data_IF_329590911410
#
_entry.id   IF_329590911410
#
_cell.length_a   1.000
_cell.length_b   1.000
_cell.length_c   1.000
_cell.angle_alpha   90.00
_cell.angle_beta   90.00
_cell.angle_gamma   90.00
#
_symmetry.space_group_name_H-M   'P 1'
#
loop_
_entity.id
_entity.type
_entity.pdbx_description
1 polymer ?
#
# COMPACT_ATOMS: atom_id res chain seq x y z
N UNK A 1 -48.77 37.68 -5.99
CA UNK A 1 -48.46 36.63 -6.65
C UNK A 1 -47.89 35.75 -6.09
N UNK A 2 -48.88 34.58 -7.02
CA UNK A 2 -48.68 33.56 -7.82
C UNK A 2 -46.93 32.96 -8.10
N UNK A 3 -46.89 31.55 -7.60
CA UNK A 3 -47.07 30.80 -7.69
C UNK A 3 -46.57 29.59 -7.04
N UNK A 4 -47.27 28.28 -6.40
CA UNK A 4 -47.09 26.98 -6.27
C UNK A 4 -46.16 26.27 -7.65
N UNK A 5 -45.14 25.73 -6.93
CA UNK A 5 -45.23 25.01 -7.57
C UNK A 5 -44.16 23.59 -6.50
N UNK A 6 -44.93 22.21 -7.04
CA UNK A 6 -44.43 21.10 -6.36
C UNK A 6 -44.47 19.86 -7.85
N UNK A 7 -43.10 19.19 -7.90
CA UNK A 7 -43.06 18.02 -8.73
C UNK A 7 -42.05 16.99 -7.70
N UNK A 8 -42.63 16.17 -7.60
CA UNK A 8 -42.61 14.96 -8.49
C UNK A 8 -41.72 13.85 -8.56
N UNK A 9 -42.29 13.02 -7.63
CA UNK A 9 -41.37 11.62 -7.83
C UNK A 9 -41.52 10.96 -8.89
N UNK A 10 -40.80 10.16 -9.67
CA UNK A 10 -41.36 9.35 -10.90
C UNK A 10 -40.43 7.77 -11.12
N UNK A 11 -41.47 6.84 -10.18
CA UNK A 11 -41.00 5.62 -10.23
C UNK A 11 -41.62 5.14 -11.58
N UNK A 12 -40.43 4.79 -12.61
CA UNK A 12 -41.07 4.18 -13.14
C UNK A 12 -40.60 2.62 -13.07
N UNK A 13 -42.33 1.94 -12.96
CA UNK A 13 -42.32 0.49 -13.53
C UNK A 13 -42.66 0.25 -14.41
N UNK A 14 -41.74 -0.25 -15.48
CA UNK A 14 -42.28 -0.86 -16.89
C UNK A 14 -41.77 -2.61 -16.12
N UNK A 15 -43.00 -3.39 -16.22
CA UNK A 15 -43.02 -4.58 -16.10
C UNK A 15 -43.36 -4.97 -17.75
N UNK A 16 -42.39 -5.42 -18.62
CA UNK A 16 -42.99 -5.58 -19.73
C UNK A 16 -41.69 -6.95 -20.13
N UNK A 17 -42.69 -8.14 -19.94
CA UNK A 17 -41.98 -9.82 -20.47
C UNK A 17 -42.55 -9.67 -21.94
N UNK A 18 -41.79 -9.52 -22.76
CA UNK A 18 -41.78 -10.03 -24.03
C UNK A 18 -40.16 -11.18 -24.72
N UNK A 19 -40.15 -11.86 -24.70
CA UNK A 19 -39.13 -12.82 -25.45
C UNK A 19 -38.69 -11.98 -26.82
N UNK A 20 -37.01 -12.01 -26.99
CA UNK A 20 -36.20 -12.35 -28.18
C UNK A 20 -34.81 -11.98 -28.62
N UNK A 21 -34.24 -12.64 -28.47
CA UNK A 21 -32.64 -12.14 -29.08
C UNK A 21 -31.87 -12.33 -28.03
N UNK A 22 -30.58 -13.13 -27.91
CA UNK A 22 -29.50 -12.90 -28.15
C UNK A 22 -28.63 -11.49 -27.57
N UNK A 23 -28.52 -12.04 -25.92
CA UNK A 23 -27.33 -11.33 -25.57
C UNK A 23 -26.65 -12.28 -24.73
N UNK A 24 -25.82 -12.81 -24.99
CA UNK A 24 -24.62 -13.20 -24.39
C UNK A 24 -24.54 -11.99 -22.88
N UNK A 25 -24.51 -12.40 -22.28
CA UNK A 25 -24.82 -11.57 -21.28
C UNK A 25 -23.03 -11.62 -20.67
N UNK A 26 -22.43 -10.30 -21.35
CA UNK A 26 -20.91 -10.46 -21.33
C UNK A 26 -20.95 -9.83 -19.95
N UNK A 27 -21.03 -10.53 -19.15
CA UNK A 27 -20.74 -11.21 -17.73
C UNK A 27 -19.20 -10.36 -17.62
N UNK A 28 -19.33 -8.50 -17.50
CA UNK A 28 -18.19 -7.83 -17.46
C UNK A 28 -16.92 -8.54 -16.77
N UNK A 29 -15.97 -9.43 -17.69
CA UNK A 29 -14.68 -9.98 -16.58
C UNK A 29 -14.24 -9.06 -15.99
N UNK A 30 -14.30 -8.54 -14.77
CA UNK A 30 -13.51 -7.72 -14.27
C UNK A 30 -12.14 -8.32 -14.09
N UNK A 31 -11.31 -7.66 -15.15
CA UNK A 31 -10.05 -7.91 -14.95
C UNK A 31 -9.53 -6.99 -13.96
N UNK A 32 -9.10 -7.94 -12.88
CA UNK A 32 -8.69 -7.08 -12.06
C UNK A 32 -7.29 -6.22 -11.92
N UNK A 33 -7.35 -5.37 -13.20
CA UNK A 33 -5.78 -4.95 -13.20
C UNK A 33 -5.49 -3.89 -12.71
N UNK A 34 -4.38 -3.40 -12.07
CA UNK A 34 -4.26 -2.49 -11.52
C UNK A 34 -3.95 -0.95 -11.75
N UNK A 35 -4.37 0.25 -11.09
CA UNK A 35 -4.36 1.10 -11.66
C UNK A 35 -2.85 2.12 -12.01
N UNK A 36 -2.63 1.74 -10.80
CA UNK A 36 -1.18 2.44 -10.64
C UNK A 36 0.03 1.34 -10.91
N UNK A 37 1.32 1.74 -11.53
CA UNK A 37 2.26 1.10 -12.16
C UNK A 37 3.37 0.80 -10.82
N UNK A 38 3.92 -0.23 -11.10
CA UNK A 38 5.11 -0.31 -9.95
C UNK A 38 5.94 0.74 -9.65
N UNK A 39 6.55 1.71 -10.46
CA UNK A 39 7.28 2.87 -9.81
C UNK A 39 6.13 3.70 -8.97
N UNK A 40 4.75 3.86 -9.48
CA UNK A 40 3.91 4.96 -8.63
C UNK A 40 3.78 4.43 -7.20
N UNK A 41 3.98 2.83 -7.04
CA UNK A 41 3.47 2.48 -6.03
C UNK A 41 4.42 2.59 -5.27
N UNK A 42 5.91 2.41 -5.47
CA UNK A 42 7.24 2.48 -5.13
C UNK A 42 6.96 3.86 -4.27
N UNK A 43 7.17 4.78 -5.23
CA UNK A 43 7.06 6.35 -4.78
C UNK A 43 6.23 6.74 -3.97
N UNK A 44 4.80 6.34 -3.68
CA UNK A 44 4.26 6.33 -2.21
C UNK A 44 4.69 6.50 -1.36
N UNK A 45 5.23 5.22 -1.61
CA UNK A 45 5.78 4.14 0.12
C UNK A 45 6.85 5.09 0.14
N UNK A 46 8.00 5.23 -0.75
CA UNK A 46 9.19 5.77 -0.18
C UNK A 46 8.48 7.57 0.60
N UNK A 47 7.83 8.21 0.11
CA UNK A 47 7.30 8.91 0.55
C UNK A 47 6.89 9.41 2.24
N UNK A 48 5.81 7.82 2.06
CA UNK A 48 5.12 8.02 3.19
C UNK A 48 6.33 7.56 4.40
N UNK A 49 7.79 6.37 4.07
CA UNK A 49 8.40 6.09 4.96
C UNK A 49 9.35 7.69 5.20
N UNK A 50 9.58 8.38 4.54
CA UNK A 50 9.84 9.26 4.97
C UNK A 50 9.12 10.47 5.52
N UNK A 51 8.21 10.45 6.03
CA UNK A 51 7.01 11.24 6.45
C UNK A 51 6.71 10.57 7.95
N UNK A 52 7.00 8.79 7.69
CA UNK A 52 6.86 8.45 9.05
C UNK A 52 8.10 9.00 9.93
N UNK A 53 9.19 8.50 9.33
CA UNK A 53 10.64 9.25 10.03
C UNK A 53 10.22 10.54 10.38
N UNK A 54 9.97 11.94 9.73
CA UNK A 54 9.75 12.85 10.10
C UNK A 54 8.88 13.40 11.82
N UNK A 55 7.97 12.56 11.65
CA UNK A 55 7.02 12.50 12.14
C UNK A 55 7.16 11.85 13.60
N UNK A 56 8.05 11.02 13.68
CA UNK A 56 9.04 10.55 14.79
C UNK A 56 9.74 11.32 15.39
N UNK A 57 10.43 12.04 14.67
CA UNK A 57 11.56 12.81 15.08
C UNK A 57 10.87 14.06 15.86
N UNK A 58 9.78 14.94 15.74
CA UNK A 58 9.05 15.24 16.29
C UNK A 58 8.88 15.17 17.96
N UNK A 59 8.74 13.92 17.91
CA UNK A 59 7.75 13.12 19.46
C UNK A 59 9.11 13.60 20.70
N UNK A 60 8.15 14.47 21.93
CA UNK A 60 8.92 14.65 22.61
C UNK A 60 9.49 13.85 23.74
N UNK A 61 9.81 13.03 22.95
CA UNK A 61 10.35 11.68 23.85
C UNK A 61 9.87 10.32 23.21
N UNK A 62 10.97 10.25 21.94
CA UNK A 62 10.56 9.12 21.19
C UNK A 62 11.67 7.62 22.31
N UNK A 63 11.26 6.49 22.69
CA UNK A 63 11.74 6.03 23.25
C UNK A 63 13.16 4.98 22.52
N UNK A 64 14.39 4.77 23.02
CA UNK A 64 15.22 4.13 22.11
C UNK A 64 15.27 3.31 21.19
N UNK A 65 14.13 2.31 21.34
CA UNK A 65 13.94 1.47 20.56
C UNK A 65 13.06 2.19 19.20
N UNK A 66 12.43 3.02 19.30
CA UNK A 66 11.55 3.43 17.85
C UNK A 66 12.86 4.53 17.46
N UNK A 67 13.89 4.71 18.14
CA UNK A 67 14.70 5.64 17.85
C UNK A 67 15.56 4.67 16.56
N UNK A 68 16.11 3.91 16.97
CA UNK A 68 16.35 2.82 16.29
C UNK A 68 16.04 2.51 15.38
N UNK A 69 14.56 2.03 15.41
CA UNK A 69 13.69 2.02 14.50
C UNK A 69 13.91 2.79 13.06
N UNK A 70 14.07 3.98 13.52
CA UNK A 70 13.31 4.75 12.85
C UNK A 70 15.35 5.45 11.69
N UNK A 71 16.15 5.10 12.65
CA UNK A 71 17.32 5.16 11.80
C UNK A 71 17.42 3.73 11.01
N UNK A 72 16.97 2.72 11.18
CA UNK A 72 17.33 1.77 10.44
C UNK A 72 16.39 1.62 9.12
N UNK A 73 14.84 2.41 9.37
CA UNK A 73 14.32 2.52 7.79
C UNK A 73 15.14 3.27 6.91
N UNK A 74 15.62 4.82 7.57
CA UNK A 74 16.27 5.51 7.02
C UNK A 74 17.48 4.90 6.22
N UNK A 75 18.47 4.22 6.96
CA UNK A 75 19.19 3.60 6.01
C UNK A 75 19.04 2.71 4.77
N UNK A 76 17.91 1.94 5.23
CA UNK A 76 17.25 1.00 4.04
C UNK A 76 16.31 1.86 2.77
N UNK A 77 16.25 3.23 3.23
CA UNK A 77 15.62 3.78 2.24
C UNK A 77 16.63 4.56 1.49
N UNK A 78 17.65 5.07 1.71
CA UNK A 78 18.93 5.74 1.57
C UNK A 78 20.03 4.79 0.31
N UNK A 79 19.80 3.65 0.62
CA UNK A 79 20.27 2.78 -0.01
C UNK A 79 19.67 1.53 -0.53
N UNK A 80 18.36 1.80 -1.36
CA UNK A 80 17.37 1.20 -1.76
C UNK A 80 18.11 0.52 -3.18
N UNK A 81 18.91 1.29 -3.91
CA UNK A 81 19.91 1.52 -4.96
C UNK A 81 20.57 0.11 -5.00
N UNK A 82 21.48 -0.43 -3.75
CA UNK A 82 22.48 -1.02 -3.93
C UNK A 82 22.19 -1.68 -2.54
N UNK A 83 21.79 -1.53 -1.62
CA UNK A 83 21.93 -2.80 -0.27
C UNK A 83 20.55 -2.77 0.87
N UNK A 84 19.30 -2.49 -0.24
CA UNK A 84 18.16 -2.84 -0.01
C UNK A 84 17.05 -2.28 -1.52
N UNK A 85 16.05 -3.40 -1.42
CA UNK A 85 15.48 -3.07 -2.69
C UNK A 85 13.69 -3.10 -2.46
N UNK A 86 12.67 -2.46 -2.91
CA UNK A 86 11.32 -2.51 -3.01
C UNK A 86 11.13 -3.77 -4.02
N UNK A 87 9.75 -4.79 -3.28
CA UNK A 87 9.14 -5.41 -3.88
C UNK A 87 7.86 -5.59 -3.97
N UNK A 88 7.14 -4.92 -4.59
CA UNK A 88 5.89 -4.51 -4.78
C UNK A 88 4.61 -5.66 -5.45
N UNK A 89 3.78 -5.58 -5.48
CA UNK A 89 3.24 -7.36 -4.81
C UNK A 89 1.63 -6.91 -5.13
N UNK A 90 0.94 -6.99 -6.44
CA UNK A 90 -0.41 -6.87 -6.62
C UNK A 90 -1.00 -7.69 -5.43
N UNK A 91 -2.08 -7.29 -4.99
CA UNK A 91 -3.04 -8.30 -4.26
C UNK A 91 -4.42 -8.31 -5.10
N UNK A 92 -4.68 -7.63 -5.64
CA UNK A 92 -5.63 -7.59 -6.16
C UNK A 92 -7.14 -6.10 -5.39
N UNK A 93 -8.03 -6.21 -6.56
CA UNK A 93 -8.87 -5.30 -5.69
C UNK A 93 -8.17 -3.91 -5.81
N UNK A 94 -7.04 -3.30 -5.91
CA UNK A 94 -6.83 -2.10 -6.23
C UNK A 94 -6.08 -2.29 -4.63
N UNK A 95 -5.74 -3.34 -4.59
CA UNK A 95 -4.49 -3.03 -3.38
C UNK A 95 -3.36 -3.98 -3.59
N UNK A 96 -2.15 -2.85 -3.58
CA UNK A 96 -0.56 -3.38 -3.78
C UNK A 96 -0.07 -3.90 -2.07
N UNK A 97 0.63 -4.52 -1.81
CA UNK A 97 1.54 -4.37 -0.57
C UNK A 97 3.10 -4.65 -1.57
N UNK A 98 4.01 -3.69 -0.65
CA UNK A 98 5.16 -3.48 -1.30
C UNK A 98 5.97 -3.81 -0.01
N UNK A 99 6.86 -4.56 0.05
CA UNK A 99 8.23 -4.48 0.70
C UNK A 99 9.62 -4.52 0.30
N UNK A 100 10.08 -3.60 1.69
CA UNK A 100 11.28 -3.06 1.46
C UNK A 100 12.30 -3.87 1.79
N UNK A 101 13.27 -4.69 1.23
CA UNK A 101 14.15 -5.89 2.17
C UNK A 101 15.57 -5.32 1.87
N UNK A 102 16.05 -5.37 3.03
CA UNK A 102 17.65 -5.18 3.48
C UNK A 102 18.72 -6.46 3.12
N UNK A 103 19.67 -5.81 2.38
CA UNK A 103 20.28 -6.97 1.92
C UNK A 103 21.92 -6.80 2.83
N UNK A 104 22.53 -7.75 3.90
CA UNK A 104 23.39 -7.72 4.60
C UNK A 104 24.66 -8.53 3.74
N UNK A 105 25.63 -7.53 2.99
CA UNK A 105 26.94 -8.43 2.76
C UNK A 105 27.81 -8.59 4.40
N UNK A 106 27.82 -10.02 4.61
CA UNK A 106 28.92 -10.36 4.94
C UNK A 106 30.39 -10.68 4.37
N UNK A 107 31.40 -10.27 5.71
CA UNK A 107 32.68 -10.76 5.08
C UNK A 107 33.09 -11.74 3.94
N UNK A 108 32.39 -12.67 3.63
CA UNK A 108 32.56 -13.42 2.66
C UNK A 108 31.78 -13.70 1.04
N UNK A 109 31.93 -11.94 1.07
CA UNK A 109 31.48 -12.01 -0.48
C UNK A 109 29.83 -12.50 -0.67
N UNK A 110 28.83 -12.91 0.00
CA UNK A 110 27.95 -13.46 -0.70
C UNK A 110 26.81 -12.74 0.25
N UNK A 111 26.30 -12.19 -0.50
CA UNK A 111 25.08 -11.53 0.11
C UNK A 111 24.07 -12.94 0.67
N UNK A 112 23.64 -12.64 1.70
CA UNK A 112 22.39 -13.48 2.25
C UNK A 112 21.24 -12.69 2.37
N UNK A 113 20.39 -12.81 2.01
CA UNK A 113 18.94 -12.11 2.03
C UNK A 113 18.30 -12.52 3.15
N UNK A 114 18.07 -11.11 3.58
CA UNK A 114 16.96 -11.07 4.80
C UNK A 114 17.77 -11.23 6.50
N UNK A 115 18.01 -9.83 6.74
CA UNK A 115 17.94 -9.29 8.29
C UNK A 115 16.43 -8.71 8.36
N UNK A 116 16.19 -8.08 7.32
CA UNK A 116 15.38 -6.53 7.82
C UNK A 116 14.05 -6.33 6.87
N UNK A 117 12.94 -6.48 6.79
CA UNK A 117 11.79 -6.40 5.96
C UNK A 117 10.82 -4.62 6.42
N UNK A 118 10.65 -4.42 5.12
CA UNK A 118 9.53 -3.28 5.62
C UNK A 118 8.24 -3.29 5.15
N UNK A 119 6.81 -2.90 5.88
CA UNK A 119 5.84 -3.39 4.49
C UNK A 119 4.69 -2.46 4.72
N UNK A 120 4.54 -2.27 3.49
CA UNK A 120 3.04 -1.27 3.39
C UNK A 120 2.10 -2.22 2.36
N UNK A 121 0.59 -1.52 2.37
CA UNK A 121 -0.16 -1.83 2.33
C UNK A 121 -0.50 -0.43 0.97
N UNK A 122 -0.85 -0.29 -0.86
CA UNK A 122 -1.19 0.83 -1.03
C UNK A 122 -2.52 0.45 -1.82
N UNK A 123 -3.79 1.45 -1.35
CA UNK A 123 -5.14 1.65 -1.62
C UNK A 123 -5.33 2.38 -2.95
N UNK A 124 -4.97 2.19 -4.37
CA UNK A 124 -5.45 3.01 -5.24
C UNK A 124 -6.52 3.80 -5.26
N UNK A 125 -7.92 2.94 -4.51
CA UNK A 125 -9.06 3.51 -4.85
C UNK A 125 -8.92 5.24 -3.95
N UNK A 126 -7.69 5.43 -2.57
CA UNK A 126 -7.58 6.50 -2.42
C UNK A 126 -6.08 6.75 -2.54
N UNK A 127 -5.48 6.60 -3.16
CA UNK A 127 -3.98 7.06 -3.40
C UNK A 127 -3.17 6.81 -1.66
N UNK A 128 -3.78 6.13 -0.95
CA UNK A 128 -3.08 6.13 0.40
C UNK A 128 -2.26 4.52 0.64
N UNK A 129 -1.58 5.36 1.89
CA UNK A 129 -0.05 4.16 2.19
C UNK A 129 -0.49 3.61 3.77
N UNK A 130 -0.93 2.30 3.92
CA UNK A 130 -0.83 2.03 5.51
C UNK A 130 0.17 1.24 5.66
N UNK A 131 0.80 1.54 6.86
CA UNK A 131 2.29 0.80 7.52
C UNK A 131 1.39 -0.53 8.24
N UNK A 132 2.36 -1.74 7.96
CA UNK A 132 1.68 -2.75 8.14
C UNK A 132 2.63 -3.50 9.14
N UNK A 133 3.90 -2.96 9.45
CA UNK A 133 4.99 -3.11 10.02
C UNK A 133 6.58 -3.42 9.57
N UNK A 134 7.64 -3.94 10.73
CA UNK A 134 9.04 -4.16 10.36
C UNK A 134 9.01 -5.83 10.94
N UNK A 135 9.11 -6.51 9.74
CA UNK A 135 9.60 -8.35 9.75
C UNK A 135 11.38 -8.55 9.69
N UNK A 136 11.59 -9.10 10.91
CA UNK A 136 12.56 -9.39 11.34
C UNK A 136 13.11 -11.24 10.37
N UNK A 137 13.56 -11.38 9.30
CA UNK A 137 13.66 -12.95 8.70
C UNK A 137 15.14 -13.59 10.00
N UNK A 138 15.69 -13.01 10.57
CA UNK A 138 16.57 -14.16 11.91
C UNK A 138 15.73 -13.86 12.96
N UNK A 139 15.64 -15.43 13.63
CA UNK A 139 14.88 -15.10 15.32
C UNK A 139 13.41 -14.77 15.70
N UNK A 140 12.77 -14.90 14.38
CA UNK A 140 11.25 -15.39 14.56
C UNK A 140 10.26 -13.86 16.04
N UNK A 141 10.91 -12.97 16.60
CA UNK A 141 10.34 -11.94 17.11
C UNK A 141 9.71 -10.91 16.54
N UNK A 142 8.19 -10.96 16.74
CA UNK A 142 7.58 -9.59 16.01
C UNK A 142 7.72 -8.33 16.84
N UNK A 143 7.46 -7.08 16.28
CA UNK A 143 7.45 -6.27 17.41
C UNK A 143 6.53 -5.16 15.64
N UNK A 144 5.13 -5.31 15.88
CA UNK A 144 4.25 -4.71 15.24
C UNK A 144 4.28 -3.21 16.06
N UNK A 145 5.65 -2.47 15.28
CA UNK A 145 5.80 -0.67 15.76
C UNK A 145 5.18 -0.24 14.08
N UNK A 146 4.58 0.89 14.58
CA UNK A 146 4.67 2.04 13.30
C UNK A 146 6.22 1.97 13.08
N UNK A 147 6.26 1.70 11.41
CA UNK A 147 8.10 1.81 11.17
C UNK A 147 8.07 3.52 11.14
N UNK A 148 8.37 3.91 12.51
CA UNK A 148 8.15 5.55 13.10
C UNK A 148 6.62 5.38 13.00
#
# INVERSE_FOLDING_TARGET
MKKIFLISLVFLVTVGCTEQSSETAVVPISTDEPLFVENQVISLVEDKGIQDIFTADKLPSIGERLRLSCLMLEFALITSTDLAKFSPVYLGDGVWEVTLIEYHMDDSDSVREYDLQYKWLVYESSATVANIGTYKAAFGTYMPKKIC
#
